data_IF_833150340386
#
_entry.id   IF_833150340386
#
_cell.length_a   1.000
_cell.length_b   1.000
_cell.length_c   1.000
_cell.angle_alpha   90.00
_cell.angle_beta   90.00
_cell.angle_gamma   90.00
#
_symmetry.space_group_name_H-M   'P 1'
#
loop_
_entity.id
_entity.type
_entity.pdbx_description
1 polymer ?
#
# COMPACT_ATOMS: atom_id res chain seq x y z
N UNK A 1 14.48 -3.33 -47.65
CA UNK A 1 14.71 -2.70 -45.95
C UNK A 1 14.79 -4.34 -44.98
N UNK A 2 15.97 -4.00 -44.75
CA UNK A 2 16.10 -5.54 -43.29
C UNK A 2 15.37 -5.21 -42.62
N UNK A 3 14.79 -6.13 -41.98
CA UNK A 3 13.92 -6.24 -40.35
C UNK A 3 14.99 -5.82 -39.96
N UNK A 4 15.27 -4.72 -38.91
CA UNK A 4 16.17 -4.60 -37.80
C UNK A 4 15.87 -5.60 -36.97
N UNK A 5 17.19 -6.64 -36.72
CA UNK A 5 16.80 -8.04 -35.84
C UNK A 5 16.26 -7.65 -34.59
N UNK A 6 15.28 -8.68 -34.11
CA UNK A 6 14.78 -9.01 -33.13
C UNK A 6 15.85 -8.93 -32.25
N UNK A 7 15.41 -7.75 -31.47
CA UNK A 7 16.36 -7.66 -30.28
C UNK A 7 15.81 -8.64 -29.41
N UNK A 8 16.98 -9.29 -28.42
CA UNK A 8 16.46 -10.15 -27.65
C UNK A 8 16.81 -9.67 -26.52
N UNK A 9 15.65 -9.39 -25.56
CA UNK A 9 14.88 -9.36 -24.28
C UNK A 9 15.54 -10.59 -23.48
N UNK A 10 16.08 -9.49 -22.11
CA UNK A 10 16.36 -10.39 -21.06
C UNK A 10 16.23 -9.54 -19.70
N UNK A 11 14.85 -10.79 -18.89
CA UNK A 11 14.45 -10.62 -17.90
C UNK A 11 14.99 -10.15 -17.12
N UNK A 12 14.69 -8.78 -15.87
CA UNK A 12 15.32 -8.00 -15.11
C UNK A 12 15.79 -8.94 -14.25
N UNK A 13 15.25 -10.09 -13.62
CA UNK A 13 15.67 -10.75 -12.30
C UNK A 13 17.43 -11.40 -13.40
N UNK A 14 17.69 -11.96 -14.49
CA UNK A 14 18.34 -12.84 -15.26
C UNK A 14 19.20 -11.79 -15.44
N UNK A 15 19.35 -10.12 -15.13
CA UNK A 15 20.44 -9.03 -15.91
C UNK A 15 20.61 -9.18 -14.53
N UNK A 16 19.75 -8.62 -13.52
CA UNK A 16 20.47 -8.39 -11.69
C UNK A 16 21.55 -9.77 -11.33
N UNK A 17 20.84 -11.20 -11.87
CA UNK A 17 22.00 -12.01 -11.41
C UNK A 17 23.28 -12.87 -12.05
N UNK A 18 23.37 -11.72 -13.38
CA UNK A 18 24.48 -11.66 -14.25
C UNK A 18 25.53 -10.40 -13.75
N UNK A 19 25.04 -9.79 -13.40
CA UNK A 19 26.01 -8.27 -12.63
C UNK A 19 26.36 -8.82 -11.38
N UNK A 20 25.62 -9.53 -10.37
CA UNK A 20 25.60 -9.75 -9.08
C UNK A 20 26.97 -10.96 -8.99
N UNK A 21 26.56 -11.87 -10.05
CA UNK A 21 27.78 -13.24 -10.51
C UNK A 21 29.23 -12.45 -11.02
N UNK A 22 29.26 -11.23 -11.41
CA UNK A 22 30.51 -10.62 -12.01
C UNK A 22 30.79 -9.82 -10.54
N UNK A 23 29.93 -8.85 -10.30
CA UNK A 23 30.58 -8.34 -9.30
C UNK A 23 31.04 -9.05 -7.98
N UNK A 24 30.41 -10.29 -7.58
CA UNK A 24 30.78 -11.10 -6.58
C UNK A 24 32.11 -12.08 -6.98
N UNK A 25 32.63 -11.80 -8.23
CA UNK A 25 33.81 -12.73 -8.35
C UNK A 25 33.24 -14.08 -8.60
N UNK A 26 32.06 -14.29 -9.08
CA UNK A 26 31.84 -15.72 -9.37
C UNK A 26 32.19 -16.36 -10.47
N UNK A 27 32.03 -15.02 -11.48
CA UNK A 27 31.97 -15.49 -12.68
C UNK A 27 32.88 -13.83 -13.59
N UNK A 28 33.61 -14.46 -14.18
CA UNK A 28 34.63 -13.71 -14.99
C UNK A 28 33.52 -12.77 -16.25
N UNK A 29 33.77 -11.55 -16.38
CA UNK A 29 33.23 -11.17 -17.57
C UNK A 29 33.04 -11.97 -18.98
N UNK A 30 33.89 -12.43 -19.40
CA UNK A 30 34.72 -13.41 -20.31
C UNK A 30 33.58 -14.56 -20.21
N UNK A 31 33.34 -14.99 -19.13
CA UNK A 31 32.88 -16.74 -18.60
C UNK A 31 31.48 -16.42 -18.77
N UNK A 32 30.87 -15.19 -18.71
CA UNK A 32 29.34 -14.44 -18.81
C UNK A 32 28.97 -14.22 -20.08
N UNK A 33 30.18 -13.75 -21.20
CA UNK A 33 30.04 -14.22 -22.54
C UNK A 33 29.87 -15.13 -23.03
N UNK A 34 30.13 -16.41 -22.68
CA UNK A 34 30.67 -17.63 -23.07
C UNK A 34 29.38 -18.70 -22.84
N UNK A 35 29.26 -18.51 -21.80
CA UNK A 35 27.96 -19.16 -20.72
C UNK A 35 26.37 -18.62 -20.89
N UNK A 36 26.69 -17.00 -21.14
CA UNK A 36 25.11 -16.76 -21.59
C UNK A 36 25.08 -16.02 -22.83
N UNK A 37 26.26 -16.27 -23.62
CA UNK A 37 26.15 -15.76 -25.47
C UNK A 37 25.52 -14.12 -25.50
N UNK A 38 26.08 -13.53 -24.66
CA UNK A 38 25.90 -12.14 -23.98
C UNK A 38 27.05 -11.23 -24.93
N UNK A 39 26.93 -10.49 -25.37
CA UNK A 39 28.17 -9.34 -26.00
C UNK A 39 28.70 -8.46 -24.75
N UNK A 40 29.96 -8.20 -24.89
CA UNK A 40 31.01 -7.63 -24.09
C UNK A 40 30.29 -5.97 -23.80
N UNK A 41 29.52 -5.72 -24.77
CA UNK A 41 28.93 -4.20 -24.85
C UNK A 41 27.66 -4.48 -23.83
N UNK A 42 26.57 -5.49 -24.02
CA UNK A 42 25.46 -5.68 -22.99
C UNK A 42 25.92 -5.61 -22.16
N UNK A 43 26.92 -6.66 -21.36
CA UNK A 43 27.63 -7.00 -20.04
C UNK A 43 27.51 -5.23 -19.59
N UNK A 44 28.57 -5.00 -20.17
CA UNK A 44 29.32 -3.31 -20.02
C UNK A 44 27.59 -2.78 -19.43
N UNK A 45 26.97 -2.14 -20.24
CA UNK A 45 25.85 -1.58 -20.09
C UNK A 45 24.94 -2.27 -18.65
N UNK A 46 24.79 -3.33 -18.35
CA UNK A 46 23.63 -3.70 -17.93
C UNK A 46 25.01 -3.45 -16.35
N UNK A 47 25.86 -3.63 -16.27
CA UNK A 47 27.01 -3.57 -14.94
C UNK A 47 26.74 -1.85 -14.54
N UNK A 48 27.16 -0.81 -15.81
CA UNK A 48 26.71 0.50 -15.66
C UNK A 48 25.64 0.78 -14.79
N UNK A 49 24.28 0.47 -15.20
CA UNK A 49 23.07 0.74 -14.75
C UNK A 49 23.02 -0.12 -13.62
N UNK A 50 23.48 -1.48 -13.34
CA UNK A 50 23.40 -1.93 -11.70
C UNK A 50 23.97 -1.36 -10.90
N UNK A 51 25.39 -0.73 -11.28
CA UNK A 51 26.04 0.25 -10.20
C UNK A 51 25.49 1.54 -10.02
N UNK A 52 24.59 2.28 -10.72
CA UNK A 52 23.34 3.21 -10.74
C UNK A 52 22.61 2.91 -9.42
N UNK A 53 21.71 1.31 -9.66
CA UNK A 53 20.73 1.07 -9.04
C UNK A 53 19.45 1.23 -10.30
N UNK A 54 19.82 1.61 -11.34
CA UNK A 54 18.86 1.25 -12.51
C UNK A 54 18.80 0.58 -13.42
N UNK A 55 19.08 -0.77 -12.87
CA UNK A 55 19.14 -2.30 -13.97
C UNK A 55 17.17 -2.43 -13.74
N UNK A 56 16.56 -2.23 -12.99
CA UNK A 56 15.47 -1.85 -13.16
C UNK A 56 14.75 -1.81 -14.13
N UNK A 57 14.25 -2.84 -14.89
CA UNK A 57 13.88 -2.29 -16.46
C UNK A 57 11.77 -2.32 -16.25
N UNK A 58 11.94 -0.93 -16.96
CA UNK A 58 10.31 -0.30 -17.61
C UNK A 58 9.41 -1.62 -17.32
N UNK A 59 10.00 -2.48 -18.11
CA UNK A 59 8.83 -3.79 -17.28
C UNK A 59 8.34 -3.87 -16.33
N UNK A 60 9.01 -4.04 -15.36
CA UNK A 60 8.47 -4.52 -14.08
C UNK A 60 7.95 -3.05 -13.24
N UNK A 61 8.62 -2.10 -13.44
CA UNK A 61 7.92 -0.60 -13.29
C UNK A 61 6.67 -0.32 -14.07
N UNK A 62 5.87 -0.74 -15.11
CA UNK A 62 4.99 -1.01 -15.76
C UNK A 62 3.99 -1.91 -14.90
N UNK A 63 4.12 -3.12 -14.92
CA UNK A 63 3.63 -3.93 -13.80
C UNK A 63 3.15 -3.63 -12.64
N UNK A 64 3.99 -2.88 -11.91
CA UNK A 64 3.90 -2.41 -10.72
C UNK A 64 3.10 -1.10 -10.75
N UNK A 65 2.85 -0.20 -11.52
CA UNK A 65 2.24 0.36 -12.10
C UNK A 65 0.62 0.57 -11.82
N UNK A 66 0.44 -0.61 -12.37
CA UNK A 66 -0.81 -1.23 -12.75
C UNK A 66 -1.28 -1.31 -11.42
N UNK A 67 -0.73 -2.09 -10.51
CA UNK A 67 -0.97 -3.16 -10.04
C UNK A 67 -1.13 -1.79 -8.20
N UNK A 68 -0.36 -1.11 -8.51
CA UNK A 68 -0.49 0.39 -7.52
C UNK A 68 -1.94 0.79 -8.01
N UNK A 69 -1.77 1.54 -8.89
CA UNK A 69 -2.93 1.84 -9.45
C UNK A 69 -4.32 1.30 -9.03
N UNK A 70 -4.34 0.17 -9.06
CA UNK A 70 -5.68 -0.82 -8.89
C UNK A 70 -5.79 -0.72 -6.94
N UNK A 71 -4.56 -0.52 -5.97
CA UNK A 71 -4.75 -0.08 -4.85
C UNK A 71 -5.24 0.86 -4.45
N UNK A 72 -4.83 1.92 -5.07
CA UNK A 72 -5.03 3.19 -5.00
C UNK A 72 -6.53 3.59 -5.09
N UNK A 73 -7.31 3.04 -6.02
CA UNK A 73 -8.67 3.14 -6.62
C UNK A 73 -9.00 2.01 -5.56
N UNK A 74 -8.99 1.24 -4.69
CA UNK A 74 -9.67 0.41 -4.56
C UNK A 74 -9.84 0.95 -2.92
N UNK A 75 -8.98 1.82 -2.66
CA UNK A 75 -7.94 2.71 -0.73
C UNK A 75 -9.21 3.35 -1.02
N UNK A 76 -9.36 4.57 -2.10
CA UNK A 76 -10.04 5.49 -2.31
C UNK A 76 -11.75 5.37 -2.20
N UNK A 77 -12.04 4.29 -2.45
CA UNK A 77 -13.40 3.60 -2.31
C UNK A 77 -13.67 3.30 -0.75
N UNK A 78 -12.50 2.48 -0.22
CA UNK A 78 -12.81 2.61 0.94
C UNK A 78 -12.69 4.00 1.79
N UNK A 79 -11.87 4.83 1.65
CA UNK A 79 -12.22 6.35 2.48
C UNK A 79 -13.50 6.82 2.05
N UNK A 80 -14.15 6.37 0.73
CA UNK A 80 -15.49 7.53 0.48
C UNK A 80 -16.68 6.89 1.36
N UNK A 81 -16.44 5.30 1.39
CA UNK A 81 -17.31 4.59 2.04
C UNK A 81 -16.89 5.01 3.58
N UNK A 82 -16.15 4.94 4.44
CA UNK A 82 -15.78 5.35 5.56
C UNK A 82 -16.08 7.30 5.90
N UNK A 83 -15.87 7.75 5.17
CA UNK A 83 -16.34 9.23 5.41
C UNK A 83 -17.62 9.28 4.86
N UNK A 84 -18.80 8.80 4.57
CA UNK A 84 -19.94 8.72 4.52
C UNK A 84 -20.67 7.97 5.73
N UNK A 85 -19.53 6.75 6.46
CA UNK A 85 -19.91 6.31 7.34
C UNK A 85 -20.22 7.60 8.59
N UNK A 86 -18.73 7.93 9.05
CA UNK A 86 -18.82 8.74 9.68
C UNK A 86 -19.57 10.23 9.84
N UNK A 87 -20.31 10.67 8.87
CA UNK A 87 -20.80 11.48 8.03
C UNK A 87 -22.47 11.33 8.80
N UNK A 88 -22.98 9.47 8.76
CA UNK A 88 -24.11 9.19 9.15
C UNK A 88 -23.65 9.15 10.82
N UNK A 89 -22.73 8.87 10.97
CA UNK A 89 -22.56 8.57 12.98
C UNK A 89 -23.00 9.94 13.54
N UNK A 90 -22.16 11.32 13.00
CA UNK A 90 -22.33 12.32 13.46
C UNK A 90 -23.93 12.78 12.97
N UNK A 91 -24.09 12.61 12.13
CA UNK A 91 -25.61 13.26 11.69
C UNK A 91 -26.92 12.63 12.50
N UNK A 92 -26.50 11.06 12.82
CA UNK A 92 -27.96 10.80 13.80
C UNK A 92 -27.83 11.72 15.13
N UNK A 93 -28.96 12.55 15.25
CA UNK A 93 -29.39 13.02 16.50
C UNK A 93 -29.82 11.94 17.99
N UNK A 94 -29.00 12.37 18.64
CA UNK A 94 -28.75 11.29 19.88
C UNK A 94 -30.55 11.95 20.57
N UNK A 95 -31.15 10.66 20.23
CA UNK A 95 -33.08 10.49 20.48
C UNK A 95 -32.43 10.93 22.12
N UNK A 96 -32.97 11.88 22.62
CA UNK A 96 -33.03 12.21 24.04
C UNK A 96 -34.46 11.38 24.33
N UNK A 97 -34.28 10.56 24.91
CA UNK A 97 -34.93 9.48 25.51
C UNK A 97 -35.35 10.32 26.75
N UNK A 98 -36.40 10.99 27.13
CA UNK A 98 -36.74 12.23 27.94
C UNK A 98 -37.47 10.85 28.66
N UNK A 99 -36.51 9.91 29.50
CA UNK A 99 -37.32 9.38 30.85
C UNK A 99 -36.74 10.03 31.60
N UNK A 100 -37.63 11.40 32.06
CA UNK A 100 -37.20 11.90 33.41
C UNK A 100 -38.79 11.67 34.43
N UNK A 101 -38.93 10.07 34.42
CA UNK A 101 -39.49 9.70 35.39
C UNK A 101 -39.36 8.77 36.81
N UNK A 102 -38.79 9.60 37.08
CA UNK A 102 -38.37 9.24 38.78
C UNK A 102 -38.24 11.21 39.85
N UNK A 103 -38.80 11.36 40.65
CA UNK A 103 -39.81 10.27 41.81
C UNK A 103 -40.11 11.77 42.41
N UNK A 104 -41.57 11.50 42.17
CA UNK A 104 -42.11 12.61 42.91
C UNK A 104 -42.71 11.90 44.70
N UNK A 105 -41.19 11.53 45.12
CA UNK A 105 -42.30 11.25 47.01
C UNK A 105 -42.09 12.50 47.48
N UNK A 106 -43.83 12.54 47.67
CA UNK A 106 -44.45 13.12 48.57
C UNK A 106 -43.42 12.80 50.20
N UNK A 107 -42.62 13.48 50.90
CA UNK A 107 -42.48 13.38 52.21
C UNK A 107 -43.25 13.87 53.06
N UNK A 108 -44.24 12.88 53.02
CA UNK A 108 -45.44 12.85 54.15
C UNK A 108 -44.88 12.77 55.99
N UNK A 109 -44.32 13.96 56.62
CA UNK A 109 -44.22 14.27 58.02
C UNK A 109 -45.03 14.09 58.80
N UNK A 110 -45.12 12.85 59.92
CA UNK A 110 -46.02 12.66 60.92
C UNK A 110 -46.91 14.39 61.66
N UNK A 111 -48.00 14.53 61.82
CA UNK A 111 -49.46 15.53 62.00
C UNK A 111 -48.36 15.65 63.47
N UNK A 112 -48.24 17.06 63.44
CA UNK A 112 -47.95 17.75 65.02
C UNK A 112 -49.06 17.65 66.11
N UNK A 113 -48.64 17.22 67.17
CA UNK A 113 -50.01 16.93 68.10
C UNK A 113 -50.25 18.50 68.64
N UNK A 114 -51.67 18.81 68.86
CA UNK A 114 -52.22 20.42 69.73
C UNK A 114 -51.26 19.80 70.82
N UNK A 115 -50.42 20.61 71.45
CA UNK A 115 -50.10 20.86 72.90
C UNK A 115 -51.35 22.04 73.60
N UNK A 116 -52.23 21.35 74.43
CA UNK A 116 -52.83 22.37 75.79
C UNK A 116 -52.25 22.44 76.79
N UNK A 117 -52.20 24.00 76.81
CA UNK A 117 -51.30 24.53 78.11
C UNK A 117 -51.64 25.89 78.02
#
# INVERSE_FOLDING_TARGET
>A
MSSRGSYRRHSSQFKIQVCQEIRNGGLGRLGAQEKYNLSANVIQTWLSLYDRGELISEEAQAAAIVEYEAKIAALERKVGQLTMELDLLKKTPHLRLVSSSESSLIISGPRAAPSDA
#
